data_IF_840113661405
#
_entry.id   IF_840113661405
#
_cell.length_a   1.000
_cell.length_b   1.000
_cell.length_c   1.000
_cell.angle_alpha   90.00
_cell.angle_beta   90.00
_cell.angle_gamma   90.00
#
_symmetry.space_group_name_H-M   'P 1'
#
loop_
_entity.id
_entity.type
_entity.pdbx_description
1 polymer ?
#
# COMPACT_ATOMS: atom_id res chain seq x y z
N UNK A 1 -14.72 7.32 15.84
CA UNK A 1 -13.10 6.32 16.22
C UNK A 1 -12.21 7.07 14.46
N UNK A 2 -14.13 6.48 13.35
CA UNK A 2 -13.19 6.34 11.80
C UNK A 2 -12.61 8.08 11.54
N UNK A 3 -13.39 9.23 12.05
CA UNK A 3 -12.16 10.63 12.30
C UNK A 3 -11.79 11.33 12.99
N UNK A 4 -11.20 10.29 13.54
CA UNK A 4 -9.77 10.87 14.85
C UNK A 4 -8.43 9.89 14.25
N UNK A 5 -7.55 10.57 14.25
CA UNK A 5 -6.12 10.78 13.76
C UNK A 5 -5.89 9.14 14.09
N UNK A 6 -5.39 8.15 13.36
CA UNK A 6 -5.03 6.65 13.43
C UNK A 6 -4.57 6.96 15.01
N UNK A 7 -3.03 7.10 15.10
CA UNK A 7 -2.60 7.36 16.78
C UNK A 7 -2.90 8.06 17.45
N UNK A 8 -4.12 8.81 17.55
CA UNK A 8 -4.77 9.32 18.73
C UNK A 8 -5.56 8.20 19.22
N UNK A 9 -6.28 7.35 18.51
CA UNK A 9 -7.56 6.41 18.67
C UNK A 9 -7.09 5.47 19.20
N UNK A 10 -5.16 4.99 18.73
CA UNK A 10 -4.81 4.15 18.85
C UNK A 10 -4.63 4.04 20.52
N UNK A 11 -3.67 4.67 20.69
CA UNK A 11 -2.91 5.45 22.32
C UNK A 11 -4.64 5.17 23.16
N UNK A 12 -5.57 5.90 22.83
CA UNK A 12 -6.80 6.10 23.48
C UNK A 12 -6.85 4.86 23.68
N UNK A 13 -7.32 3.44 22.41
CA UNK A 13 -8.01 2.15 23.07
C UNK A 13 -7.08 1.58 23.81
N UNK A 14 -5.74 1.53 23.66
CA UNK A 14 -4.62 0.81 24.32
C UNK A 14 -4.94 1.40 25.92
N UNK A 15 -5.18 2.17 26.17
CA UNK A 15 -5.52 2.75 27.33
C UNK A 15 -6.54 2.57 28.09
N UNK A 16 -7.89 2.65 27.36
CA UNK A 16 -9.46 2.27 27.84
C UNK A 16 -9.73 0.97 28.14
N UNK A 17 -9.36 0.06 26.93
CA UNK A 17 -9.76 -0.97 26.60
C UNK A 17 -9.43 -2.10 27.57
N UNK A 18 -8.08 -1.96 28.49
CA UNK A 18 -8.12 -3.21 29.38
C UNK A 18 -8.78 -2.62 31.04
N UNK A 19 -9.25 -1.12 31.23
CA UNK A 19 -10.32 -0.47 31.61
C UNK A 19 -11.41 -1.51 31.73
N UNK A 20 -12.13 -1.10 30.74
CA UNK A 20 -13.06 -1.57 30.08
C UNK A 20 -13.55 -3.37 30.09
N UNK A 21 -12.53 -3.83 29.87
CA UNK A 21 -12.35 -5.78 29.97
C UNK A 21 -12.13 -6.04 31.68
N UNK A 22 -11.99 -5.44 31.93
CA UNK A 22 -11.66 -5.67 33.80
C UNK A 22 -13.16 -6.35 34.53
N UNK A 23 -14.23 -5.75 34.07
CA UNK A 23 -15.33 -6.10 34.01
C UNK A 23 -16.16 -7.21 33.44
N UNK A 24 -16.48 -8.03 33.50
CA UNK A 24 -17.49 -8.86 32.82
C UNK A 24 -19.26 -8.25 32.58
N UNK A 25 -19.72 -6.96 33.21
CA UNK A 25 -20.90 -6.44 33.12
C UNK A 25 -20.71 -5.37 31.82
N UNK A 26 -19.73 -5.03 31.36
CA UNK A 26 -19.29 -4.07 30.77
C UNK A 26 -19.89 -4.43 29.38
N UNK A 27 -20.07 -3.02 28.72
CA UNK A 27 -20.87 -3.24 27.43
C UNK A 27 -19.94 -2.11 26.59
N UNK A 28 -19.55 -2.40 25.01
CA UNK A 28 -18.94 -1.35 24.39
C UNK A 28 -19.87 -0.97 23.11
N UNK A 29 -20.09 -0.36 22.80
CA UNK A 29 -20.56 0.29 21.47
C UNK A 29 -19.88 1.56 21.12
N UNK A 30 -19.62 1.41 19.53
CA UNK A 30 -18.59 2.09 19.17
C UNK A 30 -20.03 2.22 17.56
N UNK A 31 -19.83 3.16 17.51
CA UNK A 31 -21.11 3.98 16.16
C UNK A 31 -20.28 4.99 15.48
N UNK A 32 -20.19 4.78 13.88
CA UNK A 32 -19.27 5.39 12.90
C UNK A 32 -20.38 5.56 11.78
N UNK A 33 -19.78 6.57 11.04
CA UNK A 33 -20.25 6.27 9.54
C UNK A 33 -18.70 5.89 9.23
N UNK A 34 -18.84 4.82 8.10
CA UNK A 34 -17.65 4.31 7.37
C UNK A 34 -16.78 5.90 7.18
N UNK A 35 -15.23 5.70 7.07
CA UNK A 35 -14.31 6.72 6.29
C UNK A 35 -12.87 6.26 6.33
N UNK A 36 -12.62 5.74 5.20
CA UNK A 36 -11.49 5.37 4.93
C UNK A 36 -11.52 3.47 5.21
N UNK A 37 -10.40 2.96 4.79
CA UNK A 37 -9.67 1.97 5.03
C UNK A 37 -8.51 1.04 6.19
N UNK A 38 -7.93 2.28 7.00
CA UNK A 38 -6.94 2.32 7.44
C UNK A 38 -7.06 2.45 9.03
N UNK A 39 -7.90 3.38 9.57
CA UNK A 39 -8.29 3.36 10.60
C UNK A 39 -8.83 2.15 12.01
N UNK A 40 -8.80 2.20 13.16
CA UNK A 40 -9.25 1.42 13.87
C UNK A 40 -10.99 1.16 13.96
N UNK A 41 -11.29 1.75 13.65
CA UNK A 41 -13.27 1.50 13.45
C UNK A 41 -13.44 0.54 12.25
N UNK A 42 -12.74 0.67 11.09
CA UNK A 42 -12.51 -0.39 10.09
C UNK A 42 -12.01 -1.57 10.24
N UNK A 43 -10.83 -1.72 10.98
CA UNK A 43 -10.06 -2.97 11.47
C UNK A 43 -11.36 -3.45 12.88
N UNK A 44 -12.28 -3.37 13.55
CA UNK A 44 -12.94 -3.82 14.26
C UNK A 44 -14.00 -4.61 13.44
N UNK A 45 -14.91 -3.50 12.77
CA UNK A 45 -15.79 -3.38 12.20
C UNK A 45 -15.65 -5.04 11.04
N UNK A 46 -14.12 -4.79 10.25
CA UNK A 46 -14.19 -6.09 9.12
C UNK A 46 -13.63 -7.22 9.89
N UNK A 47 -12.86 -7.09 10.86
CA UNK A 47 -12.65 -8.12 11.76
C UNK A 47 -14.39 -8.73 12.60
N UNK A 48 -15.17 -8.42 12.55
CA UNK A 48 -16.58 -8.55 13.27
C UNK A 48 -16.86 -9.47 11.77
N UNK A 49 -16.80 -8.67 10.74
CA UNK A 49 -17.34 -9.56 9.49
C UNK A 49 -17.02 -10.54 9.10
N UNK A 50 -15.59 -10.68 9.48
CA UNK A 50 -14.96 -12.06 8.88
C UNK A 50 -15.07 -12.83 9.83
N UNK A 51 -15.63 -12.84 11.51
CA UNK A 51 -15.84 -13.60 12.35
C UNK A 51 -14.41 -13.69 13.10
N UNK A 52 -13.07 -12.65 13.11
CA UNK A 52 -11.83 -12.36 13.22
C UNK A 52 -11.72 -12.12 14.41
N UNK A 53 -12.56 -11.44 15.48
CA UNK A 53 -12.88 -10.67 16.42
C UNK A 53 -14.24 -11.06 17.25
N UNK A 54 -13.95 -10.65 18.65
CA UNK A 54 -15.38 -11.26 19.37
C UNK A 54 -16.54 -10.21 19.52
N UNK A 55 -16.36 -8.82 18.21
CA UNK A 55 -17.09 -8.22 18.18
C UNK A 55 -18.71 -8.36 17.65
N UNK A 56 -19.67 -8.00 17.93
CA UNK A 56 -21.05 -7.98 17.13
C UNK A 56 -20.96 -6.72 16.17
N UNK A 57 -21.29 -7.09 14.73
CA UNK A 57 -21.59 -5.83 13.83
C UNK A 57 -22.48 -5.67 13.32
N UNK A 58 -23.14 -4.49 12.92
CA UNK A 58 -24.59 -4.22 12.40
C UNK A 58 -24.11 -2.59 11.47
N UNK A 59 -25.30 -2.96 10.36
CA UNK A 59 -24.85 -1.95 9.50
C UNK A 59 -26.48 -1.30 8.99
N UNK A 60 -26.89 -0.10 9.37
CA UNK A 60 -28.10 0.17 9.12
C UNK A 60 -28.21 1.31 7.90
N UNK A 61 -28.05 0.83 6.84
CA UNK A 61 -28.78 1.49 5.05
C UNK A 61 -29.80 2.34 5.11
N UNK A 62 -29.89 3.47 4.86
CA UNK A 62 -30.42 4.51 4.44
C UNK A 62 -32.05 4.40 4.15
N UNK A 63 -31.95 3.31 3.33
CA UNK A 63 -33.21 2.81 3.07
C UNK A 63 -34.42 1.89 4.14
N UNK A 64 -33.21 1.24 4.93
CA UNK A 64 -33.98 0.65 6.22
C UNK A 64 -35.07 1.43 7.16
N UNK A 65 -34.27 3.03 7.11
CA UNK A 65 -35.08 4.45 7.97
C UNK A 65 -36.49 4.53 7.56
N UNK A 66 -37.12 4.64 8.48
CA UNK A 66 -39.11 4.96 8.22
C UNK A 66 -38.83 6.43 7.27
N UNK A 67 -39.64 6.92 6.26
CA UNK A 67 -39.60 7.73 5.82
C UNK A 67 -38.42 8.25 4.40
N UNK A 68 -37.25 7.28 4.66
CA UNK A 68 -36.52 7.24 3.38
C UNK A 68 -37.16 6.15 2.29
N UNK A 69 -38.01 7.29 1.06
CA UNK A 69 -37.62 6.37 0.04
C UNK A 69 -36.89 7.00 -1.61
N UNK A 70 -37.19 6.27 -2.22
CA UNK A 70 -36.61 6.66 -3.27
C UNK A 70 -36.58 8.01 -4.19
N UNK A 71 -37.72 8.56 -4.05
CA UNK A 71 -37.93 9.65 -4.03
C UNK A 71 -36.62 11.19 -3.03
N UNK A 72 -37.03 10.38 -1.88
CA UNK A 72 -36.11 11.21 -0.82
C UNK A 72 -34.45 10.89 -1.36
N UNK A 73 -34.26 9.76 -1.63
CA UNK A 73 -32.56 9.64 -2.17
C UNK A 73 -32.21 9.86 -2.87
N UNK A 74 -33.09 10.54 -4.26
CA UNK A 74 -32.62 11.14 -5.31
C UNK A 74 -32.68 12.51 -4.90
N UNK A 75 -33.22 13.36 -3.90
CA UNK A 75 -32.90 14.70 -4.02
C UNK A 75 -32.32 15.06 -3.03
N UNK A 76 -31.19 14.05 -1.75
CA UNK A 76 -30.28 13.97 -1.13
C UNK A 76 -29.42 13.65 -1.76
N UNK A 77 -29.04 13.26 -2.91
CA UNK A 77 -27.89 12.73 -3.96
C UNK A 77 -27.52 13.90 -4.47
N UNK A 78 -28.41 14.34 -5.40
CA UNK A 78 -28.60 15.70 -5.67
C UNK A 78 -27.75 17.00 -4.92
N UNK A 79 -28.55 17.09 -3.93
CA UNK A 79 -28.20 18.35 -2.79
C UNK A 79 -26.84 17.68 -2.10
N UNK A 80 -26.56 16.32 -2.08
CA UNK A 80 -25.22 15.97 -1.33
C UNK A 80 -24.09 16.60 -1.96
N UNK A 81 -24.47 16.50 -3.52
CA UNK A 81 -23.30 16.70 -5.34
C UNK A 81 -22.24 15.72 -5.13
N UNK A 82 -21.98 14.52 -4.26
CA UNK A 82 -21.32 13.56 -4.34
C UNK A 82 -21.21 12.19 -4.08
N UNK A 83 -20.62 11.16 -5.11
CA UNK A 83 -21.46 10.25 -5.11
C UNK A 83 -20.28 9.54 -3.84
N UNK A 84 -19.48 9.82 -4.08
CA UNK A 84 -18.68 8.97 -2.86
C UNK A 84 -19.17 9.45 -1.14
N UNK A 85 -19.37 10.58 -1.14
CA UNK A 85 -20.11 10.93 -0.01
C UNK A 85 -21.51 10.45 0.62
N UNK A 86 -22.07 10.04 -0.64
CA UNK A 86 -23.59 8.85 -0.93
C UNK A 86 -23.07 7.91 -0.33
N UNK A 87 -21.90 7.29 -0.98
CA UNK A 87 -21.65 5.71 -0.83
C UNK A 87 -21.28 5.92 0.80
N UNK A 88 -20.39 6.75 1.51
CA UNK A 88 -20.12 6.54 2.74
C UNK A 88 -21.18 6.78 3.82
N UNK A 89 -22.08 7.73 3.66
CA UNK A 89 -22.57 8.26 4.68
C UNK A 89 -24.01 7.40 4.48
N UNK A 90 -24.69 7.01 3.96
CA UNK A 90 -25.55 6.65 3.58
C UNK A 90 -26.11 4.74 2.65
N UNK A 91 -24.68 4.69 2.19
CA UNK A 91 -24.67 2.92 2.19
C UNK A 91 -23.30 2.53 3.10
N UNK A 92 -23.35 3.38 4.38
CA UNK A 92 -22.11 2.55 4.92
C UNK A 92 -21.00 1.69 4.69
N UNK A 93 -20.53 2.94 3.44
CA UNK A 93 -19.56 1.80 2.43
C UNK A 93 -18.38 3.00 3.11
N UNK A 94 -17.09 1.83 3.26
CA UNK A 94 -16.09 2.45 3.92
C UNK A 94 -15.06 3.21 2.10
N UNK A 95 -15.30 4.30 2.13
CA UNK A 95 -14.71 5.15 0.98
C UNK A 95 -13.32 5.87 1.37
N UNK A 96 -12.07 5.48 0.46
CA UNK A 96 -11.29 6.45 0.61
C UNK A 96 -11.49 7.83 0.22
N UNK A 97 -11.95 8.86 0.84
CA UNK A 97 -10.90 10.28 0.53
C UNK A 97 -10.25 10.80 0.69
N UNK A 98 -9.44 9.96 -0.20
CA UNK A 98 -7.67 10.62 -0.42
C UNK A 98 -7.37 10.30 -1.82
N UNK A 99 -6.52 11.91 -1.96
CA UNK A 99 -6.05 11.76 -2.65
C UNK A 99 -4.80 10.85 -4.10
N UNK A 100 -5.77 9.46 -3.84
CA UNK A 100 -5.70 8.37 -4.58
C UNK A 100 -5.66 8.44 -5.57
N UNK A 101 -4.36 8.28 -6.25
CA UNK A 101 -4.68 8.34 -8.12
C UNK A 101 -5.48 7.59 -8.67
N UNK A 102 -5.54 6.24 -7.72
CA UNK A 102 -7.30 5.14 -7.71
C UNK A 102 -7.98 5.32 -7.25
N UNK A 103 -9.34 5.07 -8.40
CA UNK A 103 -10.45 5.28 -8.02
C UNK A 103 -11.11 3.66 -7.09
N UNK A 104 -11.85 3.61 -6.16
CA UNK A 104 -12.56 2.48 -5.18
C UNK A 104 -12.60 1.44 -6.11
N UNK A 105 -13.32 1.28 -7.30
CA UNK A 105 -14.09 0.52 -7.99
C UNK A 105 -12.44 -0.43 -9.03
N UNK A 106 -11.49 0.48 -9.09
CA UNK A 106 -10.36 -0.19 -9.60
C UNK A 106 -9.36 -0.71 -8.68
N UNK A 107 -9.36 -0.31 -7.33
CA UNK A 107 -8.80 -0.87 -5.99
C UNK A 107 -9.12 -1.79 -5.77
N UNK A 108 -10.51 -2.36 -5.33
CA UNK A 108 -10.92 -3.25 -5.37
C UNK A 108 -10.49 -4.36 -6.36
N UNK A 109 -10.92 -4.11 -7.63
CA UNK A 109 -10.25 -5.19 -8.89
C UNK A 109 -9.17 -5.23 -8.72
N UNK A 110 -7.94 -4.44 -8.12
CA UNK A 110 -6.51 -5.03 -7.53
C UNK A 110 -6.65 -5.76 -6.79
N UNK A 111 -7.08 -5.74 -5.35
CA UNK A 111 -6.96 -6.52 -4.85
C UNK A 111 -7.83 -7.79 -4.77
N UNK A 112 -8.71 -8.10 -6.22
CA UNK A 112 -8.81 -9.25 -6.36
C UNK A 112 -8.39 -10.52 -7.02
N UNK A 113 -7.38 -9.21 -7.66
CA UNK A 113 -6.46 -10.22 -8.78
C UNK A 113 -5.13 -10.25 -7.71
N UNK A 114 -4.85 -10.39 -6.85
CA UNK A 114 -3.31 -10.47 -6.02
C UNK A 114 -3.43 -12.29 -6.07
N UNK A 115 -2.24 -12.01 -6.62
CA UNK A 115 -1.89 -13.55 -5.94
C UNK A 115 -0.66 -13.66 -5.45
N UNK A 116 -0.95 -15.26 -5.13
CA UNK A 116 0.48 -15.33 -4.25
C UNK A 116 1.60 -15.87 -4.59
N UNK A 117 2.58 -15.46 -4.00
CA UNK A 117 3.76 -15.59 -4.68
C UNK A 117 3.95 -16.95 -4.24
N UNK A 118 4.96 -17.60 -5.95
CA UNK A 118 5.74 -18.42 -5.92
C UNK A 118 6.84 -19.31 -4.58
N UNK A 119 7.58 -18.35 -4.54
CA UNK A 119 8.62 -18.52 -3.83
C UNK A 119 8.87 -17.40 -2.75
N UNK A 120 9.01 -17.25 -1.69
CA UNK A 120 9.65 -16.26 -0.53
C UNK A 120 10.75 -16.33 -0.35
N UNK A 121 11.77 -16.00 -0.20
CA UNK A 121 12.93 -15.91 0.74
C UNK A 121 13.07 -14.58 1.43
N UNK A 122 14.22 -14.69 2.30
CA UNK A 122 14.74 -13.83 2.97
C UNK A 122 13.71 -13.49 4.05
N UNK A 123 13.24 -14.31 5.21
CA UNK A 123 12.22 -14.01 5.62
C UNK A 123 11.18 -13.57 5.35
N UNK A 124 10.24 -13.55 4.19
CA UNK A 124 9.37 -13.30 3.13
C UNK A 124 9.60 -11.17 2.51
N UNK A 125 11.22 -11.12 2.62
CA UNK A 125 11.09 -10.02 2.00
C UNK A 125 11.52 -10.03 0.78
N UNK A 126 12.05 -11.17 -0.15
CA UNK A 126 12.00 -11.30 -1.34
C UNK A 126 10.84 -12.22 -1.49
N UNK A 127 9.98 -12.14 -2.79
CA UNK A 127 9.22 -12.80 -3.05
C UNK A 127 9.07 -12.70 -4.62
N UNK A 128 8.89 -14.04 -5.73
CA UNK A 128 8.96 -14.26 -6.85
C UNK A 128 7.84 -15.12 -7.09
N UNK A 129 6.89 -14.14 -7.76
CA UNK A 129 5.47 -14.74 -8.91
C UNK A 129 6.65 -15.47 -10.00
N UNK A 130 7.35 -14.92 -10.66
CA UNK A 130 8.23 -15.91 -11.90
C UNK A 130 9.85 -15.75 -11.26
N UNK A 131 10.05 -16.78 -11.99
CA UNK A 131 11.33 -17.41 -12.11
C UNK A 131 12.02 -16.60 -13.46
N UNK A 132 13.47 -15.93 -13.09
CA UNK A 132 14.16 -15.85 -13.87
C UNK A 132 14.01 -16.31 -15.90
N UNK A 133 13.67 -15.98 -16.87
CA UNK A 133 13.70 -16.90 -18.06
C UNK A 133 14.72 -15.85 -19.16
N UNK A 134 15.91 -16.58 -19.56
CA UNK A 134 16.68 -15.56 -20.29
C UNK A 134 16.03 -15.14 -21.77
N UNK A 135 15.02 -15.78 -22.05
CA UNK A 135 14.09 -15.10 -23.41
C UNK A 135 13.43 -14.08 -23.15
N UNK A 136 13.82 -13.93 -21.80
CA UNK A 136 12.68 -12.42 -21.17
C UNK A 136 13.04 -11.25 -21.14
N UNK A 137 12.74 -10.19 -21.52
CA UNK A 137 13.13 -8.65 -21.34
C UNK A 137 12.78 -8.18 -20.12
N UNK A 138 13.26 -7.88 -18.81
CA UNK A 138 13.12 -6.75 -17.89
C UNK A 138 13.88 -5.65 -17.41
N UNK A 139 12.50 -5.40 -16.42
CA UNK A 139 13.22 -4.03 -16.21
C UNK A 139 13.23 -4.33 -14.88
N UNK A 140 14.03 -2.93 -13.90
CA UNK A 140 13.77 -2.91 -12.07
C UNK A 140 13.30 -1.23 -11.97
N UNK A 141 13.01 -1.15 -10.65
CA UNK A 141 12.67 -0.11 -10.44
C UNK A 141 13.27 -0.50 -8.77
N UNK A 142 14.18 0.80 -8.13
CA UNK A 142 15.08 0.48 -7.07
C UNK A 142 14.56 1.24 -6.41
N UNK A 143 13.84 1.61 -5.15
CA UNK A 143 13.97 2.69 -4.26
C UNK A 143 14.64 1.93 -2.66
N UNK A 144 14.83 3.73 -2.59
CA UNK A 144 16.03 2.95 -1.47
C UNK A 144 15.84 3.97 0.30
N UNK A 145 16.33 3.53 1.09
CA UNK A 145 15.91 3.71 2.34
C UNK A 145 17.06 3.57 3.51
N UNK A 146 17.04 4.64 4.83
CA UNK A 146 17.84 4.37 5.85
C UNK A 146 17.91 3.09 6.43
N UNK A 147 17.07 2.04 6.40
CA UNK A 147 16.75 0.84 7.02
C UNK A 147 16.71 0.72 8.59
N UNK A 148 16.04 1.96 8.60
CA UNK A 148 16.09 2.33 10.09
C UNK A 148 14.48 1.94 10.85
N UNK A 149 14.18 1.31 10.03
CA UNK A 149 12.69 0.82 10.42
C UNK A 149 11.11 1.59 9.99
N UNK A 150 11.76 3.03 9.37
CA UNK A 150 10.19 3.75 9.11
C UNK A 150 10.23 3.50 7.53
N UNK A 151 10.60 4.01 6.63
CA UNK A 151 10.21 3.35 5.45
C UNK A 151 11.70 2.30 4.99
N UNK A 152 10.75 1.61 3.85
CA UNK A 152 11.00 0.47 3.48
C UNK A 152 12.15 0.84 1.96
N UNK A 153 13.54 0.14 2.01
CA UNK A 153 14.05 -0.16 0.83
C UNK A 153 12.92 -1.16 -0.29
N UNK A 154 12.88 -0.99 -1.26
CA UNK A 154 12.48 -1.59 -1.90
C UNK A 154 12.92 -1.97 -3.42
N UNK A 155 12.46 -2.63 -4.13
CA UNK A 155 12.52 -3.04 -5.65
C UNK A 155 11.57 -3.90 -5.91
N UNK A 156 11.12 -3.30 -7.58
CA UNK A 156 10.67 -4.61 -8.01
C UNK A 156 11.48 -4.98 -9.67
N UNK A 157 10.96 -5.84 -9.92
CA UNK A 157 11.43 -6.59 -11.26
C UNK A 157 10.19 -6.89 -11.67
N UNK A 158 10.01 -6.02 -13.32
CA UNK A 158 8.83 -6.14 -14.17
C UNK A 158 9.59 -6.85 -15.62
N UNK A 159 8.60 -8.07 -16.10
CA UNK A 159 8.70 -8.38 -17.26
C UNK A 159 8.30 -7.76 -18.39
N UNK A 160 9.05 -6.95 -19.03
CA UNK A 160 8.52 -6.09 -20.30
C UNK A 160 8.55 -6.61 -21.88
N UNK A 161 8.90 -7.66 -21.63
CA UNK A 161 8.88 -8.50 -23.01
C UNK A 161 7.46 -8.28 -23.77
N UNK A 162 6.19 -7.94 -23.33
CA UNK A 162 5.63 -7.45 -24.02
C UNK A 162 5.12 -6.27 -23.85
N UNK A 163 5.24 -5.36 -24.34
CA UNK A 163 4.48 -3.85 -23.23
C UNK A 163 3.35 -3.32 -23.22
N UNK A 164 2.56 -4.35 -23.55
CA UNK A 164 0.77 -4.86 -23.26
C UNK A 164 0.44 -5.05 -22.39
N UNK A 165 1.30 -5.84 -21.78
CA UNK A 165 1.32 -7.22 -20.37
C UNK A 165 2.37 -7.02 -19.62
N UNK A 166 2.26 -5.86 -19.32
CA UNK A 166 3.43 -5.88 -18.38
C UNK A 166 3.07 -6.49 -16.88
N UNK A 167 4.29 -6.88 -16.41
CA UNK A 167 3.78 -7.88 -15.33
C UNK A 167 5.45 -7.85 -14.11
N UNK A 168 4.67 -7.85 -12.77
CA UNK A 168 5.31 -7.62 -11.67
C UNK A 168 5.71 -9.40 -11.79
N UNK A 169 7.20 -9.67 -11.40
CA UNK A 169 8.05 -11.06 -11.62
C UNK A 169 8.19 -10.95 -10.06
N UNK A 170 8.95 -10.11 -9.76
CA UNK A 170 9.85 -10.22 -8.18
C UNK A 170 9.19 -8.88 -7.49
N UNK A 171 9.54 -9.27 -6.16
CA UNK A 171 9.73 -7.71 -5.62
C UNK A 171 10.85 -7.45 -4.66
N UNK A 172 11.49 -6.82 -3.93
CA UNK A 172 12.08 -7.19 -2.54
C UNK A 172 11.84 -5.82 -1.55
N UNK A 173 11.38 -6.40 -0.49
CA UNK A 173 10.74 -4.76 0.38
C UNK A 173 11.15 -4.96 2.03
N UNK A 174 12.05 -4.35 2.70
CA UNK A 174 12.33 -4.38 3.66
C UNK A 174 13.01 -3.01 4.31
N UNK A 175 12.38 -2.87 5.70
CA UNK A 175 12.54 -1.73 6.54
C UNK A 175 13.80 -1.25 7.43
N UNK A 176 14.41 -2.31 7.66
CA UNK A 176 15.66 -2.58 8.37
C UNK A 176 16.71 -3.06 7.72
N UNK A 177 16.89 -3.00 6.40
CA UNK A 177 17.79 -3.41 5.67
C UNK A 177 19.00 -2.18 5.40
N UNK A 178 20.42 -2.48 6.35
CA UNK A 178 21.26 -1.18 5.92
C UNK A 178 21.41 -1.02 4.05
N UNK A 179 21.53 0.30 4.00
CA UNK A 179 21.98 0.29 2.51
C UNK A 179 23.21 -0.32 1.96
N UNK A 180 24.23 -0.14 2.51
CA UNK A 180 25.34 -1.33 2.65
C UNK A 180 25.04 -2.58 1.42
N UNK A 181 24.33 -3.35 2.56
CA UNK A 181 23.46 -4.78 2.35
C UNK A 181 22.90 -4.85 1.80
N UNK A 182 21.89 -3.95 1.43
CA UNK A 182 20.77 -3.52 0.03
C UNK A 182 21.31 -3.36 -1.19
N UNK A 183 22.49 -2.73 -1.31
CA UNK A 183 23.19 -2.83 -2.68
C UNK A 183 23.58 -4.37 -3.13
N UNK A 184 23.75 -5.32 -2.13
CA UNK A 184 24.31 -6.05 -2.39
C UNK A 184 23.20 -6.96 -2.71
N UNK A 185 22.07 -6.96 -2.11
CA UNK A 185 20.95 -7.75 -2.44
C UNK A 185 20.41 -7.09 -4.07
N UNK A 186 20.24 -6.18 -3.51
CA UNK A 186 19.62 -5.17 -5.66
C UNK A 186 20.97 -6.19 -6.32
N UNK A 187 21.95 -5.78 -6.06
CA UNK A 187 22.71 -6.19 -7.37
C UNK A 187 22.85 -7.93 -7.30
N UNK A 188 22.29 -8.37 -6.24
CA UNK A 188 22.52 -10.47 -6.25
C UNK A 188 21.18 -10.69 -7.56
N UNK A 189 20.13 -9.84 -7.02
CA UNK A 189 18.67 -10.13 -7.83
C UNK A 189 18.78 -9.76 -9.48
N UNK A 190 19.36 -8.06 -9.60
CA UNK A 190 19.18 -8.27 -10.75
C UNK A 190 20.49 -8.85 -11.46
N UNK A 191 21.09 -8.92 -11.09
CA UNK A 191 22.04 -10.16 -12.25
C UNK A 191 21.48 -11.59 -12.34
N UNK A 192 20.57 -11.78 -11.33
CA UNK A 192 19.92 -13.37 -11.70
C UNK A 192 18.83 -12.72 -12.49
N UNK A 193 18.14 -11.86 -12.65
CA UNK A 193 17.53 -11.49 -13.72
C UNK A 193 18.26 -10.79 -14.88
N UNK A 194 19.37 -11.31 -15.41
CA UNK A 194 19.91 -11.01 -16.52
C UNK A 194 20.30 -9.92 -16.66
N UNK A 195 20.68 -8.95 -15.52
CA UNK A 195 21.33 -7.63 -15.48
C UNK A 195 20.14 -6.61 -16.18
N UNK A 196 18.95 -6.57 -16.25
CA UNK A 196 18.09 -5.39 -16.35
C UNK A 196 18.30 -4.20 -16.51
N UNK A 197 17.75 -3.12 -17.29
CA UNK A 197 17.44 -1.83 -16.98
C UNK A 197 17.04 -1.63 -15.74
N UNK A 198 18.07 -1.06 -15.07
CA UNK A 198 17.44 -0.05 -13.24
C UNK A 198 17.17 0.97 -13.54
N UNK A 199 16.39 1.71 -12.73
CA UNK A 199 16.08 2.98 -12.38
C UNK A 199 15.91 3.13 -11.07
N UNK A 200 17.01 3.80 -10.31
CA UNK A 200 17.18 3.78 -8.93
C UNK A 200 17.19 5.13 -8.50
N UNK A 201 16.41 5.20 -7.69
CA UNK A 201 16.19 6.42 -6.83
C UNK A 201 17.14 7.01 -6.45
N UNK A 202 17.51 8.32 -6.50
CA UNK A 202 18.69 8.68 -5.61
C UNK A 202 19.03 9.56 -4.78
N UNK A 203 17.60 9.94 -4.13
CA UNK A 203 17.64 10.66 -3.03
C UNK A 203 18.54 9.95 -1.34
N UNK A 204 18.87 11.19 -0.80
CA UNK A 204 19.14 10.41 0.21
C UNK A 204 20.58 9.65 0.97
N UNK A 205 20.66 8.44 0.88
CA UNK A 205 20.80 6.84 1.05
C UNK A 205 21.26 6.31 -0.31
N UNK A 206 20.16 6.84 -1.50
CA UNK A 206 20.04 6.26 -2.84
C UNK A 206 22.13 6.40 -3.51
N UNK A 207 22.27 7.25 -3.42
CA UNK A 207 23.70 7.89 -4.44
C UNK A 207 24.66 6.86 -3.68
N UNK A 208 24.83 6.50 -2.68
CA UNK A 208 25.70 5.84 -1.73
C UNK A 208 25.33 4.09 -3.18
N UNK A 209 23.90 3.59 -3.25
CA UNK A 209 23.47 2.70 -3.71
C UNK A 209 24.03 2.83 -5.12
N UNK A 210 23.60 3.49 -5.67
CA UNK A 210 24.43 3.57 -7.14
C UNK A 210 25.95 3.88 -7.19
N UNK A 211 26.39 4.42 -6.53
CA UNK A 211 27.23 4.51 -6.67
C UNK A 211 28.46 3.05 -6.35
N UNK A 212 28.02 2.79 -5.51
CA UNK A 212 28.72 0.98 -5.08
C UNK A 212 27.73 0.31 -6.11
N UNK A 213 26.71 0.45 -6.93
CA UNK A 213 26.35 -0.37 -7.86
C UNK A 213 26.98 -0.26 -8.90
N UNK A 214 27.58 0.52 -9.74
CA UNK A 214 28.88 1.13 -10.98
C UNK A 214 29.86 0.67 -10.65
N UNK A 215 30.62 1.41 -9.48
CA UNK A 215 31.93 1.13 -9.67
C UNK A 215 32.03 0.16 -8.79
N UNK A 216 31.94 -0.06 -7.18
CA UNK A 216 31.97 -1.29 -6.99
C UNK A 216 32.08 -2.49 -7.58
N UNK A 217 30.84 -2.79 -7.62
CA UNK A 217 30.15 -3.82 -8.60
C UNK A 217 30.06 -4.25 -9.69
N UNK A 218 30.58 -3.07 -10.56
CA UNK A 218 30.38 -3.24 -11.95
C UNK A 218 29.01 -3.28 -12.89
N UNK A 219 28.50 -2.67 -12.03
CA UNK A 219 26.48 -3.03 -13.34
C UNK A 219 26.78 -2.00 -13.62
N UNK A 220 26.72 -1.71 -14.93
CA UNK A 220 26.47 -1.04 -16.15
C UNK A 220 25.26 -0.44 -16.47
N UNK A 221 24.43 -1.42 -16.42
CA UNK A 221 22.46 -1.01 -17.07
C UNK A 221 22.19 -0.49 -16.29
N UNK A 222 22.32 0.57 -15.36
CA UNK A 222 21.63 1.97 -14.76
C UNK A 222 21.26 2.77 -15.55
N UNK A 223 19.88 3.34 -15.26
CA UNK A 223 19.42 4.43 -16.25
C UNK A 223 20.18 5.90 -15.66
N UNK A 224 20.88 6.34 -16.68
CA UNK A 224 21.54 7.75 -16.32
C UNK A 224 20.47 9.40 -16.65
N UNK A 225 19.46 9.35 -16.03
CA UNK A 225 19.35 11.03 -16.35
C UNK A 225 19.81 11.92 -16.04
N UNK A 226 20.62 12.52 -17.39
CA UNK A 226 20.41 14.43 -17.48
C UNK A 226 19.62 15.24 -16.76
N UNK A 227 20.33 15.45 -15.40
CA UNK A 227 19.58 16.81 -14.51
C UNK A 227 19.10 18.12 -15.87
N UNK A 228 17.96 18.20 -16.22
CA UNK A 228 17.72 19.47 -16.67
C UNK A 228 16.91 20.05 -15.30
N UNK A 229 17.58 21.17 -14.98
CA UNK A 229 16.98 21.92 -14.12
C UNK A 229 15.66 22.48 -14.75
N UNK A 230 14.42 22.14 -13.94
CA UNK A 230 12.95 22.46 -13.83
C UNK A 230 12.75 22.82 -13.58
N UNK A 231 11.37 23.75 -13.25
CA UNK A 231 10.58 24.38 -12.28
C UNK A 231 10.24 23.49 -11.22
N UNK A 232 10.55 22.17 -10.97
CA UNK A 232 9.93 21.56 -10.09
C UNK A 232 11.56 20.56 -9.05
N UNK A 233 12.25 21.20 -9.31
CA UNK A 233 13.89 20.63 -8.93
C UNK A 233 14.35 19.56 -9.71
N UNK A 234 15.63 19.00 -9.31
CA UNK A 234 15.69 17.95 -10.39
C UNK A 234 15.67 16.64 -10.18
N UNK A 235 15.46 15.74 -11.13
CA UNK A 235 15.00 14.95 -11.39
C UNK A 235 16.19 13.82 -9.82
N UNK A 236 15.70 13.32 -9.46
CA UNK A 236 15.84 12.25 -8.35
C UNK A 236 16.15 10.38 -8.90
N UNK A 237 16.26 10.11 -10.17
CA UNK A 237 16.05 9.47 -10.78
C UNK A 237 17.14 8.92 -11.23
N UNK A 238 17.95 8.02 -11.53
CA UNK A 238 18.84 7.52 -12.39
C UNK A 238 19.25 5.92 -12.66
#
# INVERSE_FOLDING_TARGET
MAFIEPHLVEEFWKSVFPIISSSKKSKVFVCSTANGVDNLFYKIYKGAEAGKNNWAHDKIMWHEIPGRDAAWAEATRHALGSHDAWRQEFNCEFVNFGESSIDDELYEQLLNNIIEPKIVLDDGHYKIWEEPDPSRIYAAGVDTSEGVGKDAASMQILDITDPRDIRQVATYHNTKIPPFEYTNKVYSILRNYGSPLALIERNNCGAQVVDRLAHDLGYENNHLTIEKQGMYGPANWV
#
